data_IF_670542166898
#
_entry.id   IF_670542166898
#
_cell.length_a   1.000
_cell.length_b   1.000
_cell.length_c   1.000
_cell.angle_alpha   90.00
_cell.angle_beta   90.00
_cell.angle_gamma   90.00
#
_symmetry.space_group_name_H-M   'P 1'
#
loop_
_entity.id
_entity.type
_entity.pdbx_description
1 polymer ?
#
# COMPACT_ATOMS: atom_id res chain seq x y z
N UNK A 1 -45.00 11.92 -30.41
CA UNK A 1 -43.96 12.61 -29.44
C UNK A 1 -43.82 13.88 -28.85
N UNK A 2 -43.27 14.01 -28.28
CA UNK A 2 -43.61 15.16 -27.06
C UNK A 2 -43.91 14.90 -25.42
N UNK A 3 -43.08 15.31 -24.50
CA UNK A 3 -43.33 15.69 -23.24
C UNK A 3 -43.96 14.99 -22.36
N UNK A 4 -43.00 13.91 -21.75
CA UNK A 4 -42.86 13.64 -20.68
C UNK A 4 -41.93 14.11 -19.18
N UNK A 5 -42.17 14.85 -19.23
CA UNK A 5 -41.76 15.88 -17.72
C UNK A 5 -40.38 15.40 -17.08
N UNK A 6 -39.71 16.30 -17.32
CA UNK A 6 -38.02 16.18 -16.05
C UNK A 6 -38.69 15.79 -14.82
N UNK A 7 -37.78 14.53 -14.44
CA UNK A 7 -37.54 14.25 -13.48
C UNK A 7 -36.51 13.40 -13.37
N UNK A 8 -35.60 13.71 -12.86
CA UNK A 8 -35.04 14.28 -11.62
C UNK A 8 -33.67 15.25 -11.87
N UNK A 9 -33.89 16.38 -11.71
CA UNK A 9 -32.57 17.11 -11.16
C UNK A 9 -32.14 16.44 -9.55
N UNK A 10 -30.70 17.02 -9.97
CA UNK A 10 -29.87 16.60 -8.47
C UNK A 10 -29.93 14.96 -8.05
N UNK A 11 -29.20 14.22 -8.62
CA UNK A 11 -28.00 13.65 -8.12
C UNK A 11 -26.34 13.87 -8.20
N UNK A 12 -26.92 15.70 -7.60
CA UNK A 12 -25.94 16.24 -7.78
C UNK A 12 -24.93 16.02 -6.29
N UNK A 13 -23.67 15.20 -6.58
CA UNK A 13 -22.58 15.64 -5.03
C UNK A 13 -23.53 14.65 -3.96
N UNK A 14 -23.31 13.42 -3.62
CA UNK A 14 -23.21 12.56 -2.68
C UNK A 14 -22.64 11.54 -2.55
N UNK A 15 -21.83 11.53 -3.33
CA UNK A 15 -20.33 10.57 -3.34
C UNK A 15 -18.62 11.31 -3.15
N UNK A 16 -18.85 12.80 -3.09
CA UNK A 16 -17.56 13.02 -2.63
C UNK A 16 -17.71 13.81 -1.21
N UNK A 17 -18.69 13.00 -0.19
CA UNK A 17 -18.26 13.78 0.95
C UNK A 17 -17.61 12.72 2.46
N UNK A 18 -17.54 11.50 1.66
CA UNK A 18 -16.77 10.55 2.12
C UNK A 18 -15.02 10.59 2.14
N UNK A 19 -15.08 11.89 2.10
CA UNK A 19 -13.38 12.73 1.96
C UNK A 19 -13.18 13.79 3.24
N UNK A 20 -13.38 13.34 4.23
CA UNK A 20 -12.86 14.09 5.22
C UNK A 20 -12.56 12.91 6.61
N UNK A 21 -11.19 13.31 6.63
CA UNK A 21 -10.98 13.43 8.35
C UNK A 21 -10.83 12.09 8.99
N UNK A 22 -9.91 10.79 8.57
CA UNK A 22 -9.29 10.39 9.57
C UNK A 22 -7.80 10.70 9.35
N UNK A 23 -8.06 12.27 9.70
CA UNK A 23 -6.90 13.15 10.68
C UNK A 23 -6.51 12.04 11.67
N UNK A 24 -6.34 10.59 12.00
CA UNK A 24 -6.19 10.04 12.92
C UNK A 24 -4.83 10.61 13.64
N UNK A 25 -5.08 11.51 13.92
CA UNK A 25 -3.59 12.66 14.60
C UNK A 25 -2.90 11.77 15.76
N UNK A 26 -1.64 11.46 15.29
CA UNK A 26 -0.44 11.06 15.82
C UNK A 26 -0.48 11.25 17.52
N UNK A 27 -1.16 10.49 18.02
CA UNK A 27 -0.80 10.08 19.35
C UNK A 27 0.42 9.01 19.93
N UNK A 28 0.73 8.62 18.52
CA UNK A 28 1.27 6.93 18.33
C UNK A 28 2.89 7.64 18.64
N UNK A 29 2.67 7.55 20.15
CA UNK A 29 4.39 7.47 20.69
C UNK A 29 4.91 6.23 21.00
N UNK A 30 5.65 6.45 20.01
CA UNK A 30 7.27 5.46 19.45
C UNK A 30 7.82 5.57 20.80
N UNK A 31 8.19 4.46 21.61
CA UNK A 31 9.28 3.88 22.59
C UNK A 31 10.40 4.58 21.77
N UNK A 32 11.39 5.12 22.84
CA UNK A 32 12.36 5.85 22.18
C UNK A 32 13.60 4.82 21.03
N UNK A 33 14.10 4.72 20.01
CA UNK A 33 14.89 3.99 19.63
C UNK A 33 13.84 2.90 18.60
N UNK A 34 12.53 2.59 19.02
CA UNK A 34 11.59 1.87 18.07
C UNK A 34 11.03 2.63 17.28
N UNK A 35 11.34 3.63 16.66
CA UNK A 35 10.88 4.66 15.82
C UNK A 35 10.57 4.03 14.25
N UNK A 36 11.61 3.77 13.74
CA UNK A 36 11.77 3.13 12.69
C UNK A 36 10.69 1.67 12.11
N UNK A 37 10.91 0.68 13.32
CA UNK A 37 9.87 -0.42 13.89
C UNK A 37 8.39 0.26 13.43
N UNK A 38 8.16 1.12 14.41
CA UNK A 38 7.22 1.08 14.97
C UNK A 38 6.17 1.88 13.25
N UNK A 39 7.20 3.16 12.76
CA UNK A 39 6.73 3.56 11.49
C UNK A 39 6.34 2.13 10.95
N UNK A 40 7.19 1.53 10.28
CA UNK A 40 6.62 0.36 9.67
C UNK A 40 5.43 -0.61 9.90
N UNK A 41 5.55 -1.03 10.97
CA UNK A 41 4.60 -1.47 11.38
C UNK A 41 3.22 -0.89 11.01
N UNK A 42 3.05 0.53 11.64
CA UNK A 42 1.46 1.48 11.30
C UNK A 42 1.56 1.97 9.53
N UNK A 43 2.91 1.50 8.94
CA UNK A 43 2.29 1.88 7.54
C UNK A 43 1.84 0.21 7.15
N UNK A 44 2.21 -0.84 7.29
CA UNK A 44 2.12 -1.80 6.86
C UNK A 44 0.44 -2.17 7.59
N UNK A 45 0.05 -1.97 8.75
CA UNK A 45 -0.84 -2.14 9.17
C UNK A 45 -2.26 -1.19 8.67
N UNK A 46 -1.90 0.29 8.28
CA UNK A 46 -2.69 0.79 7.51
C UNK A 46 -2.87 0.37 6.43
N UNK A 47 -2.29 -0.50 5.56
CA UNK A 47 -2.29 -1.22 4.47
C UNK A 47 -2.95 -2.40 4.67
N UNK A 48 -3.41 -3.05 5.23
CA UNK A 48 -3.86 -4.26 5.45
C UNK A 48 -4.99 -4.51 4.65
N UNK A 49 -5.94 -3.75 4.13
CA UNK A 49 -7.18 -3.96 3.29
C UNK A 49 -6.66 -3.22 2.06
N UNK A 50 -5.54 -2.50 1.41
CA UNK A 50 -5.00 -2.36 0.19
C UNK A 50 -5.34 -3.77 -1.06
N UNK A 51 -6.08 -3.28 -1.80
CA UNK A 51 -6.37 -4.49 -2.73
C UNK A 51 -4.83 -4.26 -4.07
N UNK A 52 -3.86 -5.45 -4.07
CA UNK A 52 -2.97 -5.62 -4.96
C UNK A 52 -3.77 -5.77 -6.50
N UNK A 53 -2.91 -5.05 -7.23
CA UNK A 53 -3.27 -4.89 -8.73
C UNK A 53 -3.48 -6.66 -8.77
N UNK A 54 -4.12 -7.23 -10.21
CA UNK A 54 -3.54 -8.56 -10.63
C UNK A 54 -2.23 -8.95 -10.89
N UNK A 55 -2.23 -7.88 -11.56
CA UNK A 55 -0.79 -8.30 -12.20
C UNK A 55 0.17 -8.75 -10.97
N UNK A 56 0.49 -7.86 -10.27
CA UNK A 56 1.39 -8.09 -8.77
C UNK A 56 0.65 -9.00 -8.46
N UNK A 57 -0.16 -9.64 -7.96
CA UNK A 57 -0.37 -10.96 -7.84
C UNK A 57 -0.62 -12.28 -8.32
N UNK A 58 -0.34 -12.07 -9.39
CA UNK A 58 -0.12 -13.16 -10.54
C UNK A 58 1.33 -13.22 -10.35
N UNK A 59 2.20 -11.99 -10.40
CA UNK A 59 3.70 -12.21 -10.37
C UNK A 59 4.36 -12.98 -8.81
N UNK A 60 3.35 -11.97 -7.52
CA UNK A 60 4.01 -12.67 -6.45
C UNK A 60 3.68 -14.68 -6.34
N UNK A 61 2.24 -15.16 -7.21
CA UNK A 61 1.88 -16.24 -6.89
C UNK A 61 3.43 -16.95 -8.12
N UNK A 62 3.36 -16.64 -9.05
CA UNK A 62 4.88 -17.03 -9.81
C UNK A 62 5.93 -17.40 -9.15
N UNK A 63 6.10 -16.92 -8.13
CA UNK A 63 7.56 -17.33 -7.39
C UNK A 63 8.04 -18.33 -6.93
N UNK A 64 8.68 -19.32 -6.90
CA UNK A 64 8.64 -20.36 -6.84
C UNK A 64 9.59 -20.56 -5.39
N UNK A 65 8.89 -20.12 -4.00
CA UNK A 65 9.37 -20.64 -2.80
C UNK A 65 9.47 -21.89 -2.48
N UNK A 66 10.06 -22.48 -1.66
CA UNK A 66 9.85 -23.91 -0.93
C UNK A 66 8.19 -23.96 -0.01
N UNK A 67 7.87 -24.66 -0.39
CA UNK A 67 6.43 -25.40 0.22
C UNK A 67 6.11 -24.99 1.40
N UNK A 68 7.38 -24.79 2.08
CA UNK A 68 7.50 -24.52 3.68
C UNK A 68 7.00 -23.62 3.87
N UNK A 69 7.48 -22.49 3.75
CA UNK A 69 7.40 -21.15 3.35
C UNK A 69 6.70 -20.15 2.83
N UNK A 70 5.86 -20.74 1.84
CA UNK A 70 6.04 -20.47 0.54
C UNK A 70 4.69 -19.37 0.93
N UNK A 71 3.62 -19.26 1.43
CA UNK A 71 2.35 -19.01 1.86
C UNK A 71 2.86 -17.19 3.07
N UNK A 72 4.12 -17.85 3.82
CA UNK A 72 5.04 -16.62 4.54
C UNK A 72 5.58 -15.59 3.80
N UNK A 73 6.34 -16.43 2.76
CA UNK A 73 6.66 -15.27 1.96
C UNK A 73 5.79 -14.41 1.05
N UNK A 74 4.87 -15.19 0.48
CA UNK A 74 3.78 -13.94 -0.20
C UNK A 74 3.21 -13.19 0.75
N UNK A 75 2.91 -13.33 1.74
CA UNK A 75 2.32 -13.04 2.87
C UNK A 75 3.52 -11.66 3.07
N UNK A 76 4.33 -11.99 3.21
CA UNK A 76 5.39 -10.99 3.93
C UNK A 76 5.35 -9.69 2.60
N UNK A 77 5.64 -9.72 1.55
CA UNK A 77 5.63 -9.53 0.24
C UNK A 77 4.92 -8.53 -0.33
N UNK A 78 3.20 -9.08 -0.18
CA UNK A 78 2.35 -8.57 -0.46
C UNK A 78 2.05 -7.57 0.45
N UNK A 79 2.15 -7.91 2.02
CA UNK A 79 2.49 -6.83 2.92
C UNK A 79 2.81 -5.32 2.75
N UNK A 80 4.36 -5.87 2.11
CA UNK A 80 4.97 -4.70 1.74
C UNK A 80 4.17 -3.72 0.48
N UNK A 81 4.05 -4.53 -0.55
CA UNK A 81 3.44 -3.57 -1.71
C UNK A 81 2.24 -3.05 -1.64
N UNK A 82 1.40 -3.88 -0.83
CA UNK A 82 -0.18 -3.23 0.00
C UNK A 82 0.31 -1.54 0.47
N UNK A 83 1.50 -1.59 0.97
CA UNK A 83 1.63 -0.20 1.53
C UNK A 83 2.34 0.62 0.32
N UNK A 84 2.95 0.03 -0.44
CA UNK A 84 3.27 1.20 -1.59
C UNK A 84 2.20 1.58 -2.64
N UNK A 85 1.00 0.47 -2.95
CA UNK A 85 -0.51 0.46 -3.69
C UNK A 85 -1.08 1.32 -2.73
N UNK A 86 -0.68 1.58 -1.61
CA UNK A 86 -1.91 2.20 -0.50
C UNK A 86 -2.25 3.71 -0.94
N UNK A 87 -3.13 4.47 -1.82
CA UNK A 87 -3.42 5.46 -2.37
C UNK A 87 -3.04 6.66 -0.74
N UNK A 88 -3.52 6.30 0.21
CA UNK A 88 -3.41 7.02 1.71
C UNK A 88 -2.34 7.11 2.00
N UNK A 89 -0.95 6.67 1.76
CA UNK A 89 -0.04 6.90 2.52
C UNK A 89 1.02 7.32 1.38
N UNK A 90 1.51 8.42 1.92
CA UNK A 90 2.44 10.10 1.25
C UNK A 90 3.68 9.14 0.35
N UNK A 91 4.16 9.79 -0.46
CA UNK A 91 4.87 9.51 -1.45
C UNK A 91 6.91 9.34 -0.64
N UNK A 92 6.48 10.18 0.57
CA UNK A 92 7.57 10.03 1.61
C UNK A 92 7.90 8.92 2.22
N UNK A 93 6.88 8.55 2.85
CA UNK A 93 6.42 7.18 3.42
C UNK A 93 6.64 5.89 2.58
N UNK A 94 6.57 5.79 1.13
CA UNK A 94 6.64 5.23 0.46
C UNK A 94 8.00 4.80 0.05
N UNK A 95 8.49 6.06 -0.13
CA UNK A 95 10.25 6.53 -0.31
C UNK A 95 11.02 5.53 0.78
N UNK A 96 10.08 5.91 2.53
CA UNK A 96 10.88 5.43 3.01
C UNK A 96 10.87 3.93 2.90
N UNK A 97 9.82 2.84 2.64
CA UNK A 97 9.59 1.66 2.94
C UNK A 97 10.54 0.76 1.77
N UNK A 98 10.38 1.53 0.50
CA UNK A 98 11.60 1.43 -0.71
C UNK A 98 13.09 1.47 -0.39
N UNK A 99 13.32 2.32 0.85
CA UNK A 99 14.81 2.15 1.05
C UNK A 99 15.32 1.50 2.22
N UNK A 100 14.05 0.96 3.32
CA UNK A 100 14.45 -0.01 4.05
C UNK A 100 14.67 -1.28 4.04
N UNK A 101 13.40 -1.83 2.66
CA UNK A 101 13.62 -3.43 1.97
C UNK A 101 14.86 -3.33 0.90
N UNK A 102 14.99 -1.62 0.20
CA UNK A 102 15.75 -2.60 -1.13
C UNK A 102 17.29 -2.09 -0.61
N UNK A 103 17.78 -2.01 0.50
CA UNK A 103 19.07 -1.79 0.73
C UNK A 103 19.69 -3.02 1.63
N UNK A 104 18.51 -3.73 1.47
CA UNK A 104 18.92 -5.37 2.41
C UNK A 104 18.74 -6.20 1.80
N UNK A 105 20.42 -7.27 1.84
CA UNK A 105 20.41 -8.34 1.00
C UNK A 105 19.71 -9.25 1.75
N UNK A 106 18.88 -9.54 1.39
CA UNK A 106 17.43 -10.56 1.79
C UNK A 106 16.79 -11.05 0.87
N UNK A 107 17.15 -12.56 0.60
CA UNK A 107 16.31 -13.39 -0.04
C UNK A 107 14.64 -13.42 0.20
N UNK A 108 14.30 -12.85 1.44
CA UNK A 108 12.63 -13.12 1.20
C UNK A 108 12.17 -11.41 0.60
N UNK A 109 13.28 -10.69 0.31
CA UNK A 109 13.15 -9.30 -0.57
C UNK A 109 13.16 -9.53 -1.99
N UNK A 110 14.72 -10.44 -2.49
CA UNK A 110 14.92 -10.13 -3.77
C UNK A 110 14.16 -10.78 -4.71
N UNK A 111 12.60 -11.46 -4.97
CA UNK A 111 11.93 -11.15 -5.39
C UNK A 111 11.87 -9.54 -6.28
N UNK A 112 10.78 -9.45 -5.22
CA UNK A 112 10.38 -7.96 -5.49
C UNK A 112 10.93 -6.74 -5.94
N UNK A 113 11.97 -6.64 -5.65
CA UNK A 113 13.23 -5.52 -5.68
C UNK A 113 13.43 -4.66 -6.72
N UNK A 114 12.70 -5.29 -7.96
CA UNK A 114 12.46 -4.86 -9.14
C UNK A 114 10.98 -3.62 -9.16
N UNK A 115 10.06 -4.50 -8.20
CA UNK A 115 9.05 -3.64 -7.78
C UNK A 115 9.41 -2.50 -7.72
N UNK A 116 10.17 -2.89 -5.71
CA UNK A 116 10.66 -1.64 -5.11
C UNK A 116 11.00 -0.49 -5.63
N UNK A 117 12.53 -1.22 -6.29
CA UNK A 117 13.26 0.49 -7.26
C UNK A 117 12.41 0.95 -8.00
N UNK A 118 10.62 0.20 -9.00
CA UNK A 118 10.21 0.76 -9.72
C UNK A 118 9.35 1.96 -8.79
N UNK A 119 8.80 1.62 -7.57
CA UNK A 119 7.87 2.45 -6.91
C UNK A 119 9.12 3.54 -5.87
N UNK A 120 10.41 3.45 -5.52
CA UNK A 120 11.04 4.05 -5.45
C UNK A 120 11.60 5.26 -6.57
N UNK A 121 11.71 5.26 -7.93
CA UNK A 121 11.58 6.14 -8.92
C UNK A 121 10.12 6.99 -9.27
N UNK A 122 9.25 6.19 -8.80
CA UNK A 122 7.99 7.26 -9.25
C UNK A 122 7.29 7.77 -8.02
N UNK A 123 7.81 7.77 -6.77
CA UNK A 123 8.21 8.92 -5.80
C UNK A 123 8.99 9.60 -5.39
N UNK A 124 10.20 9.10 -5.75
CA UNK A 124 11.34 10.62 -5.63
C UNK A 124 11.15 11.81 -6.17
N UNK A 125 10.42 11.52 -7.33
CA UNK A 125 10.30 12.76 -8.21
C UNK A 125 9.32 13.48 -7.81
#
# INVERSE_FOLDING_TARGET
MTFKRFILLNAVMLFSAFAFAQNTSDNRQSLPGNETHDKLFYLLQDSKSTVLPAETVDFLESINDSDEVASKMFYYRSSILKALYNPAISKADKVFICEHYGNRDNDAIRPIRALLQQHLDLNSN
#
